data_IF_932588552394
#
_entry.id   IF_932588552394
#
_cell.length_a   1.000
_cell.length_b   1.000
_cell.length_c   1.000
_cell.angle_alpha   90.00
_cell.angle_beta   90.00
_cell.angle_gamma   90.00
#
_symmetry.space_group_name_H-M   'P 1'
#
loop_
_entity.id
_entity.type
_entity.pdbx_description
1 polymer ?
#
# COMPACT_ATOMS: atom_id res chain seq x y z
N UNK A 1 32.78 23.54 -26.45
CA UNK A 1 32.55 23.57 -28.27
C UNK A 1 34.49 23.10 -28.42
N UNK A 2 33.71 21.11 -28.84
CA UNK A 2 35.23 21.36 -29.70
C UNK A 2 35.26 21.85 -31.11
N UNK A 3 36.31 21.65 -31.62
CA UNK A 3 36.38 22.07 -32.95
C UNK A 3 36.18 20.98 -33.93
N UNK A 4 35.80 21.14 -35.35
CA UNK A 4 35.47 19.80 -36.36
C UNK A 4 36.44 19.10 -36.99
N UNK A 5 36.28 18.00 -36.70
CA UNK A 5 37.21 16.96 -36.92
C UNK A 5 37.92 16.72 -38.37
N UNK A 6 39.34 17.26 -38.50
CA UNK A 6 39.81 17.37 -39.70
C UNK A 6 40.73 15.97 -40.25
N UNK A 7 40.42 15.22 -41.02
CA UNK A 7 41.08 13.94 -41.25
C UNK A 7 42.23 14.52 -42.57
N UNK A 8 43.81 14.24 -42.01
CA UNK A 8 44.44 14.45 -43.18
C UNK A 8 44.67 13.38 -44.12
N UNK A 9 45.27 13.46 -45.37
CA UNK A 9 44.69 12.15 -46.31
C UNK A 9 46.19 11.58 -46.70
N UNK A 10 47.16 11.53 -45.78
CA UNK A 10 48.48 11.25 -46.45
C UNK A 10 49.00 9.96 -46.20
N UNK A 11 48.19 8.29 -45.61
CA UNK A 11 48.37 7.27 -45.03
C UNK A 11 47.51 6.49 -46.04
N UNK A 12 48.23 6.21 -47.01
CA UNK A 12 47.58 5.51 -48.04
C UNK A 12 47.31 3.72 -47.35
N UNK A 13 46.45 3.09 -47.41
CA UNK A 13 45.53 1.80 -47.68
C UNK A 13 46.40 1.36 -48.96
N UNK A 14 47.55 0.23 -48.68
CA UNK A 14 47.93 -0.26 -49.83
C UNK A 14 47.01 -0.96 -50.35
N UNK A 15 46.34 -0.55 -51.86
CA UNK A 15 45.62 -1.46 -52.26
C UNK A 15 44.74 -1.11 -52.93
N UNK A 16 43.87 -0.40 -52.03
CA UNK A 16 42.04 0.16 -52.31
C UNK A 16 42.22 1.23 -51.69
N UNK A 17 41.44 1.87 -52.69
CA UNK A 17 41.46 3.37 -52.91
C UNK A 17 39.53 3.11 -52.77
N UNK A 18 39.20 3.67 -51.77
CA UNK A 18 38.24 3.70 -50.84
C UNK A 18 37.26 5.22 -52.13
N UNK A 19 36.24 4.46 -52.42
CA UNK A 19 35.41 5.91 -53.29
C UNK A 19 35.21 6.85 -52.13
N UNK A 20 35.54 8.11 -52.64
CA UNK A 20 35.08 9.37 -51.74
C UNK A 20 34.32 9.27 -50.60
N UNK A 21 32.73 9.18 -51.49
CA UNK A 21 31.31 8.83 -51.02
C UNK A 21 31.45 7.79 -49.26
N UNK A 22 32.55 6.40 -49.36
CA UNK A 22 32.34 5.32 -48.45
C UNK A 22 33.29 6.13 -47.17
N UNK A 23 34.15 6.87 -47.58
CA UNK A 23 34.69 7.79 -45.95
C UNK A 23 33.30 8.73 -45.47
N UNK A 24 32.62 9.47 -46.52
CA UNK A 24 31.60 9.91 -45.55
C UNK A 24 30.81 9.50 -45.19
N UNK A 25 30.17 8.28 -45.63
CA UNK A 25 29.12 7.22 -45.40
C UNK A 25 29.12 6.77 -44.12
N UNK A 26 30.61 6.32 -43.95
CA UNK A 26 31.13 5.30 -42.74
C UNK A 26 31.23 6.32 -41.80
N UNK A 27 31.98 7.73 -41.42
CA UNK A 27 31.72 8.32 -40.30
C UNK A 27 30.73 8.65 -40.34
N UNK A 28 29.46 9.17 -41.29
CA UNK A 28 28.04 9.58 -41.01
C UNK A 28 27.04 8.15 -40.05
N UNK A 29 27.43 7.10 -40.44
CA UNK A 29 27.43 5.83 -39.67
C UNK A 29 27.37 5.62 -38.23
N UNK A 30 28.93 5.82 -38.13
CA UNK A 30 29.53 5.94 -36.56
C UNK A 30 29.33 7.30 -36.37
N UNK A 31 29.48 7.95 -36.41
CA UNK A 31 27.83 9.32 -35.54
C UNK A 31 27.14 9.06 -35.12
N UNK A 32 25.94 8.40 -36.01
CA UNK A 32 24.86 8.39 -35.79
C UNK A 32 24.34 7.12 -34.68
N UNK A 33 25.28 6.17 -34.52
CA UNK A 33 25.64 5.32 -34.04
C UNK A 33 26.17 5.42 -32.47
N UNK A 34 27.17 6.60 -32.39
CA UNK A 34 27.41 7.10 -31.08
C UNK A 34 27.00 8.18 -30.49
N UNK A 35 25.67 9.27 -31.17
CA UNK A 35 24.42 9.65 -30.79
C UNK A 35 23.74 8.64 -29.86
N UNK A 36 23.11 7.74 -30.65
CA UNK A 36 22.45 6.74 -30.32
C UNK A 36 22.87 6.13 -28.87
N UNK A 37 23.89 5.98 -28.92
CA UNK A 37 24.56 5.35 -27.54
C UNK A 37 24.42 6.42 -26.42
N UNK A 38 24.68 7.48 -26.98
CA UNK A 38 24.63 8.31 -25.63
C UNK A 38 23.41 8.72 -25.41
N UNK A 39 21.88 8.72 -26.22
CA UNK A 39 20.91 9.13 -26.29
C UNK A 39 20.61 7.99 -25.50
N UNK A 40 20.56 6.39 -25.65
CA UNK A 40 20.32 5.36 -24.65
C UNK A 40 21.05 5.43 -23.06
N UNK A 41 22.35 6.08 -22.91
CA UNK A 41 23.03 6.00 -21.54
C UNK A 41 22.03 6.89 -20.83
N UNK A 42 21.89 8.45 -21.46
CA UNK A 42 20.40 9.13 -20.91
C UNK A 42 19.62 8.39 -20.77
N UNK A 43 18.64 8.00 -21.32
CA UNK A 43 17.90 7.24 -21.27
C UNK A 43 17.75 6.07 -19.86
N UNK A 44 19.10 5.20 -20.36
CA UNK A 44 18.95 4.13 -19.12
C UNK A 44 18.89 4.74 -17.64
N UNK A 45 19.84 5.56 -17.69
CA UNK A 45 20.30 6.40 -16.53
C UNK A 45 19.36 7.13 -15.44
N UNK A 46 18.23 7.76 -16.67
CA UNK A 46 16.77 8.36 -16.44
C UNK A 46 15.98 7.28 -15.39
N UNK A 47 15.91 6.19 -16.12
CA UNK A 47 14.86 5.17 -16.02
C UNK A 47 16.04 4.61 -14.41
N UNK A 48 16.44 4.03 -14.66
CA UNK A 48 17.39 3.77 -13.30
C UNK A 48 16.68 4.40 -11.61
N UNK A 49 16.83 5.51 -12.09
CA UNK A 49 16.86 6.54 -11.47
C UNK A 49 15.68 6.44 -10.49
N UNK A 50 14.40 6.87 -11.63
CA UNK A 50 13.12 6.56 -11.67
C UNK A 50 12.79 5.35 -10.65
N UNK A 51 13.10 4.11 -11.06
CA UNK A 51 12.61 2.74 -10.24
C UNK A 51 13.73 2.41 -9.05
N UNK A 52 14.81 3.30 -8.75
CA UNK A 52 15.55 3.26 -7.50
C UNK A 52 14.69 4.48 -6.66
N UNK A 53 14.18 5.07 -6.89
CA UNK A 53 13.23 6.17 -6.20
C UNK A 53 11.86 5.64 -5.75
N UNK A 54 11.12 5.28 -6.91
CA UNK A 54 10.16 4.23 -6.35
C UNK A 54 9.87 3.35 -5.25
N UNK A 55 11.58 2.31 -5.57
CA UNK A 55 11.78 1.19 -4.65
C UNK A 55 12.07 1.69 -3.17
N UNK A 56 12.72 3.41 -3.16
CA UNK A 56 13.11 3.46 -1.48
C UNK A 56 11.82 4.37 -1.42
N UNK A 57 11.05 4.91 -2.01
CA UNK A 57 10.08 5.36 -1.59
C UNK A 57 8.96 4.01 -0.82
N UNK A 58 8.93 3.10 -1.56
CA UNK A 58 8.17 1.87 -0.75
C UNK A 58 8.76 1.10 0.65
N UNK A 59 10.18 1.52 0.34
CA UNK A 59 10.98 0.63 1.40
C UNK A 59 10.94 1.59 2.94
N UNK A 60 11.23 3.06 2.52
CA UNK A 60 11.23 4.02 3.41
C UNK A 60 10.25 4.78 3.47
N UNK A 61 9.44 4.83 3.29
CA UNK A 61 8.01 5.69 3.67
C UNK A 61 6.85 5.29 3.58
N UNK A 62 6.41 4.41 2.74
CA UNK A 62 5.08 3.26 2.47
C UNK A 62 4.92 2.46 3.62
N UNK A 63 6.12 1.34 3.45
CA UNK A 63 6.39 0.29 4.42
C UNK A 63 6.37 0.83 5.92
N UNK A 64 7.10 1.43 6.12
CA UNK A 64 6.83 2.22 7.73
C UNK A 64 5.71 2.90 7.92
N UNK A 65 4.98 3.79 7.01
CA UNK A 65 3.66 4.42 7.34
C UNK A 65 2.27 3.19 7.81
N UNK A 66 2.26 2.14 6.80
CA UNK A 66 1.12 1.18 7.07
C UNK A 66 1.96 0.44 8.57
N UNK A 67 3.11 0.14 8.79
CA UNK A 67 3.35 -0.27 10.35
C UNK A 67 3.13 0.15 11.30
N UNK A 68 3.10 1.84 11.09
CA UNK A 68 2.43 2.66 12.38
C UNK A 68 1.21 2.76 12.14
N UNK A 69 0.70 2.75 11.16
CA UNK A 69 -0.99 2.77 11.39
C UNK A 69 -1.74 1.39 11.91
N UNK A 70 -1.15 -0.04 11.57
CA UNK A 70 -1.52 -0.92 11.88
C UNK A 70 -0.96 -1.23 13.91
N UNK A 71 -0.07 -0.76 14.13
CA UNK A 71 0.56 -0.20 15.33
C UNK A 71 -0.82 0.57 16.48
N UNK A 72 -0.89 1.83 16.03
CA UNK A 72 -2.16 2.40 15.92
C UNK A 72 -3.72 1.72 16.46
N UNK A 73 -3.86 0.97 15.00
CA UNK A 73 -5.19 0.45 14.77
C UNK A 73 -5.07 -1.05 16.13
N UNK A 74 -3.76 -1.55 16.33
CA UNK A 74 -4.34 -2.78 17.27
C UNK A 74 -4.18 -1.94 19.21
N UNK A 75 -3.29 -1.34 19.03
CA UNK A 75 -3.01 -0.56 20.23
C UNK A 75 -4.42 0.31 21.07
N UNK A 76 -5.31 0.09 20.04
CA UNK A 76 -6.65 0.61 20.33
C UNK A 76 -7.64 0.22 21.98
N UNK A 77 -7.95 0.96 23.16
CA UNK A 77 -8.62 0.42 23.90
C UNK A 77 -9.69 0.38 24.01
N UNK A 78 -10.51 0.40 23.09
CA UNK A 78 -12.10 0.34 22.27
C UNK A 78 -12.35 -0.95 22.78
N UNK A 79 -11.82 -2.30 22.80
CA UNK A 79 -12.33 -3.71 23.15
C UNK A 79 -12.35 -3.16 24.71
N UNK A 80 -11.30 -2.64 26.00
CA UNK A 80 -11.22 -2.68 27.09
C UNK A 80 -12.30 -1.77 27.72
N UNK A 81 -12.64 -0.64 27.22
CA UNK A 81 -13.59 0.31 27.31
C UNK A 81 -14.98 -0.60 27.10
N UNK A 82 -15.22 -1.23 25.90
CA UNK A 82 -16.36 -2.22 25.43
C UNK A 82 -16.48 -2.85 26.92
N UNK A 83 -15.42 -3.68 27.37
CA UNK A 83 -15.55 -4.41 28.61
C UNK A 83 -16.33 -4.21 29.72
N UNK A 84 -15.47 -2.60 30.24
CA UNK A 84 -15.62 -2.31 31.21
C UNK A 84 -17.28 -1.49 31.38
N UNK A 85 -17.45 -0.83 29.71
CA UNK A 85 -19.09 -0.87 29.56
C UNK A 85 -20.12 -1.54 29.99
N UNK A 86 -20.35 -3.37 29.96
CA UNK A 86 -21.17 -4.02 29.41
C UNK A 86 -20.46 -4.64 31.08
N UNK A 87 -19.50 -4.05 32.01
CA UNK A 87 -19.91 -4.65 33.61
C UNK A 87 -20.62 -3.11 34.00
N UNK A 88 -20.51 -2.36 34.07
CA UNK A 88 -21.23 -0.83 34.68
C UNK A 88 -22.62 -1.18 34.61
N UNK A 89 -23.05 -1.87 33.07
CA UNK A 89 -24.48 -2.14 32.55
C UNK A 89 -25.00 -3.01 33.22
N UNK A 90 -24.35 -4.34 33.32
CA UNK A 90 -24.54 -5.78 33.99
C UNK A 90 -24.83 -5.27 35.66
N UNK A 91 -23.89 -4.12 36.29
CA UNK A 91 -24.21 -3.96 37.82
C UNK A 91 -25.44 -3.12 37.81
N UNK A 92 -25.60 -2.20 36.82
CA UNK A 92 -26.50 -1.14 36.94
C UNK A 92 -28.00 -1.85 36.86
N UNK A 93 -28.67 -2.84 35.98
CA UNK A 93 -29.26 -3.81 36.03
C UNK A 93 -29.44 -4.42 36.82
N UNK A 94 -28.33 -4.97 38.42
CA UNK A 94 -28.68 -5.61 39.53
C UNK A 94 -29.14 -4.32 40.31
N UNK A 95 -29.16 -3.43 40.33
CA UNK A 95 -29.03 -2.31 40.79
C UNK A 95 -30.92 -2.02 40.45
N UNK A 96 -31.12 -1.62 39.11
CA UNK A 96 -32.76 -1.69 38.91
C UNK A 96 -33.62 -3.13 39.05
N UNK A 97 -32.97 -4.17 39.30
CA UNK A 97 -33.81 -5.20 40.00
C UNK A 97 -34.12 -5.22 41.57
N UNK A 98 -32.93 -4.92 42.13
CA UNK A 98 -33.32 -4.21 43.50
C UNK A 98 -34.34 -3.26 44.00
N UNK A 99 -34.34 -2.19 43.23
CA UNK A 99 -34.58 -1.71 43.33
C UNK A 99 -36.84 -1.16 42.85
N UNK A 100 -36.70 -2.25 41.26
CA UNK A 100 -38.04 -3.44 41.01
C UNK A 100 -38.64 -3.62 42.20
N UNK A 101 -37.86 -4.67 42.98
CA UNK A 101 -38.23 -5.45 44.58
C UNK A 101 -38.51 -4.96 45.73
N UNK A 102 -37.78 -3.57 45.90
CA UNK A 102 -38.04 -2.21 46.87
C UNK A 102 -39.92 -1.89 46.48
N UNK A 103 -40.06 -1.53 44.92
CA UNK A 103 -41.19 -0.82 44.85
C UNK A 103 -41.94 -1.62 45.07
N UNK A 104 -41.91 -2.75 44.51
CA UNK A 104 -43.06 -3.89 44.96
C UNK A 104 -43.56 -4.10 46.23
N UNK A 105 -42.17 -4.20 46.83
CA UNK A 105 -42.36 -4.66 48.73
C UNK A 105 -43.21 -3.37 49.24
N UNK A 106 -42.85 -1.81 49.03
CA UNK A 106 -43.41 -0.81 49.46
C UNK A 106 -44.95 -0.72 49.08
N UNK A 107 -45.17 -0.89 47.77
CA UNK A 107 -46.77 -1.00 47.13
C UNK A 107 -47.42 -2.26 47.81
N UNK A 108 -46.91 -3.00 48.55
CA UNK A 108 -47.56 -3.90 49.05
C UNK A 108 -48.49 -3.75 50.31
N UNK A 109 -47.05 -3.44 51.28
CA UNK A 109 -47.25 -3.08 52.45
C UNK A 109 -47.93 -1.65 53.02
N UNK A 110 -47.62 -0.91 51.76
CA UNK A 110 -48.93 0.17 51.81
C UNK A 110 -50.60 -0.21 51.66
N UNK A 111 -50.77 -0.83 50.72
CA UNK A 111 -51.91 -1.25 50.83
C UNK A 111 -52.38 -2.08 52.02
N UNK A 112 -51.63 -3.62 52.00
CA UNK A 112 -51.92 -4.56 53.71
C UNK A 112 -52.25 -3.39 54.87
N UNK A 113 -51.20 -1.99 54.98
CA UNK A 113 -51.59 -1.02 56.32
C UNK A 113 -53.00 -0.16 55.76
N UNK A 114 -53.22 0.05 55.09
CA UNK A 114 -54.71 0.75 54.56
C UNK A 114 -55.43 0.16 54.82
N UNK A 115 -55.71 -1.10 54.38
CA UNK A 115 -56.53 -2.37 55.06
C UNK A 115 -57.06 -2.55 56.12
N UNK A 116 -56.11 -2.14 56.93
CA UNK A 116 -56.35 -2.15 58.89
C UNK A 116 -57.60 -1.62 58.93
N UNK A 117 -57.76 -0.60 58.15
CA UNK A 117 -59.09 0.48 58.48
C UNK A 117 -58.87 1.40 59.51
N UNK A 118 -57.84 1.56 60.29
CA UNK A 118 -57.93 2.68 61.16
C UNK A 118 -56.54 3.51 61.20
N UNK A 119 -56.88 4.30 62.17
CA UNK A 119 -55.65 5.87 61.90
C UNK A 119 -54.47 6.07 61.66
N UNK A 120 -53.82 5.15 62.46
CA UNK A 120 -52.26 4.48 62.12
C UNK A 120 -51.86 3.97 61.15
N UNK A 121 -53.07 2.87 60.43
CA UNK A 121 -52.50 2.33 59.12
C UNK A 121 -52.94 2.99 58.00
N UNK A 122 -53.83 4.10 57.93
CA UNK A 122 -54.00 5.31 57.07
C UNK A 122 -52.41 6.12 56.87
N UNK A 123 -52.26 6.39 58.16
CA UNK A 123 -51.07 7.18 58.08
C UNK A 123 -49.25 6.13 57.27
N UNK A 124 -49.40 4.85 58.14
CA UNK A 124 -48.34 4.15 57.25
C UNK A 124 -48.29 4.49 55.72
N UNK A 125 -49.97 4.01 55.34
CA UNK A 125 -50.29 3.53 54.17
C UNK A 125 -49.48 4.54 53.04
N UNK A 126 -49.82 6.21 53.85
CA UNK A 126 -49.02 6.77 52.61
C UNK A 126 -47.61 7.16 52.82
N UNK A 127 -47.47 7.03 53.60
CA UNK A 127 -45.88 7.04 54.33
C UNK A 127 -45.11 6.35 53.13
N UNK A 128 -45.36 5.12 53.13
CA UNK A 128 -45.07 3.81 52.30
C UNK A 128 -45.68 4.23 50.73
N UNK A 129 -46.32 4.61 50.55
CA UNK A 129 -46.88 5.18 48.68
C UNK A 129 -46.18 6.31 48.64
N UNK A 130 -45.35 7.66 49.51
CA UNK A 130 -44.27 8.74 49.07
C UNK A 130 -43.14 7.66 48.94
N UNK A 131 -42.67 6.70 49.83
CA UNK A 131 -41.31 6.30 49.42
C UNK A 131 -41.29 5.14 48.18
N UNK A 132 -42.27 4.64 48.38
CA UNK A 132 -42.68 3.72 46.58
C UNK A 132 -42.36 4.49 45.28
N UNK A 133 -43.02 5.83 45.56
CA UNK A 133 -42.59 7.01 44.51
C UNK A 133 -41.31 7.18 44.43
N UNK A 134 -40.65 7.28 45.47
CA UNK A 134 -39.27 8.00 45.36
C UNK A 134 -38.40 6.77 44.85
N UNK A 135 -38.63 5.64 45.61
CA UNK A 135 -37.90 3.83 44.67
C UNK A 135 -38.13 4.04 43.50
N UNK A 136 -39.58 4.57 42.80
CA UNK A 136 -39.78 4.71 41.01
C UNK A 136 -39.21 5.81 40.56
N UNK A 137 -38.81 6.47 40.85
CA UNK A 137 -38.13 7.65 40.53
C UNK A 137 -36.52 7.59 40.37
N UNK A 138 -35.71 7.53 41.50
CA UNK A 138 -34.65 6.34 41.25
C UNK A 138 -34.45 5.40 40.19
N UNK A 139 -35.28 4.37 39.75
CA UNK A 139 -35.12 3.41 38.98
C UNK A 139 -35.00 4.15 38.08
N UNK A 140 -36.09 4.99 37.93
CA UNK A 140 -36.45 5.50 36.35
C UNK A 140 -35.21 6.18 36.12
N UNK A 141 -34.38 7.06 36.52
CA UNK A 141 -33.20 7.48 36.36
C UNK A 141 -32.17 6.23 36.03
N UNK A 142 -32.00 5.35 37.10
CA UNK A 142 -31.10 4.00 36.73
C UNK A 142 -31.63 3.68 35.02
N UNK A 143 -32.71 3.75 34.78
CA UNK A 143 -33.06 3.57 33.26
C UNK A 143 -32.49 4.11 32.11
N UNK A 144 -33.00 5.20 32.64
CA UNK A 144 -32.18 6.31 31.78
C UNK A 144 -30.45 6.78 31.52
N UNK A 145 -29.81 6.58 32.78
CA UNK A 145 -28.45 6.24 32.65
C UNK A 145 -28.19 4.92 32.12
N UNK A 146 -29.03 3.62 31.92
CA UNK A 146 -28.64 2.20 31.54
C UNK A 146 -28.65 2.64 29.60
N UNK A 147 -30.00 3.56 29.55
CA UNK A 147 -30.49 3.31 27.99
C UNK A 147 -29.23 4.45 27.31
N UNK A 148 -28.82 5.50 27.72
CA UNK A 148 -27.40 6.01 27.60
C UNK A 148 -26.03 5.30 27.52
N UNK A 149 -25.63 4.39 28.43
CA UNK A 149 -24.86 3.49 27.95
C UNK A 149 -24.29 2.46 27.10
N UNK A 150 -26.08 1.54 27.08
CA UNK A 150 -26.54 1.03 25.84
C UNK A 150 -25.75 1.65 24.57
N UNK A 151 -26.53 2.56 24.61
CA UNK A 151 -26.18 3.43 23.31
C UNK A 151 -24.46 3.92 22.94
N UNK A 152 -24.03 3.53 24.14
CA UNK A 152 -22.25 4.23 23.95
C UNK A 152 -21.83 2.82 23.41
N UNK A 153 -22.25 1.99 24.37
CA UNK A 153 -21.77 -0.11 23.87
C UNK A 153 -22.21 0.31 22.38
N UNK A 154 -23.37 0.19 21.82
CA UNK A 154 -23.59 0.10 20.38
C UNK A 154 -22.55 0.89 19.21
N UNK A 155 -22.32 2.05 19.81
CA UNK A 155 -21.34 3.19 19.13
C UNK A 155 -20.03 2.64 19.34
N UNK A 156 -19.80 2.08 19.83
CA UNK A 156 -18.12 1.61 20.69
C UNK A 156 -18.05 0.39 19.76
N UNK A 157 -18.70 -0.60 20.08
CA UNK A 157 -18.96 -2.21 18.96
C UNK A 157 -18.92 -1.51 17.51
N UNK A 158 -20.00 -0.91 17.04
CA UNK A 158 -19.26 -0.27 15.29
C UNK A 158 -17.98 0.54 15.66
N UNK A 159 -17.35 0.88 16.41
CA UNK A 159 -16.05 1.60 15.72
C UNK A 159 -15.14 0.28 16.18
N UNK A 160 -14.97 -0.66 17.17
CA UNK A 160 -14.57 -1.88 17.01
C UNK A 160 -14.49 -2.57 15.60
N UNK A 161 -15.61 -2.83 14.97
CA UNK A 161 -16.30 -3.54 14.00
C UNK A 161 -15.20 -3.22 12.65
N UNK A 162 -15.36 -1.12 13.28
CA UNK A 162 -14.76 -0.77 11.54
C UNK A 162 -13.33 -0.41 11.68
N UNK A 163 -12.36 -0.88 13.02
CA UNK A 163 -11.46 -0.74 13.37
C UNK A 163 -10.67 -2.12 12.87
N UNK A 164 -11.45 -3.33 12.86
CA UNK A 164 -11.06 -4.63 12.59
C UNK A 164 -10.90 -4.77 10.71
N UNK A 165 -11.69 -4.13 10.35
CA UNK A 165 -11.89 -3.82 8.88
C UNK A 165 -10.56 -3.19 8.52
N UNK A 166 -10.25 -1.95 9.16
CA UNK A 166 -9.62 -1.22 8.37
C UNK A 166 -7.87 -2.04 8.93
N UNK A 167 -7.55 -2.92 10.33
CA UNK A 167 -6.41 -3.51 10.18
C UNK A 167 -6.76 -4.68 8.83
N UNK A 168 -7.73 -4.99 8.56
CA UNK A 168 -7.52 -6.33 7.13
C UNK A 168 -7.12 -5.51 6.26
N UNK A 169 -7.68 -4.43 5.83
CA UNK A 169 -7.21 -3.65 4.34
C UNK A 169 -5.79 -3.18 4.90
N UNK A 170 -5.15 -3.24 6.15
CA UNK A 170 -3.60 -2.39 6.28
C UNK A 170 -2.52 -3.43 6.17
N UNK A 171 -3.40 -4.78 6.73
CA UNK A 171 -2.69 -6.22 6.35
C UNK A 171 -2.23 -6.48 4.70
N UNK A 172 -3.52 -6.78 4.02
CA UNK A 172 -3.59 -6.83 2.60
C UNK A 172 -2.70 -5.94 1.70
N UNK A 173 -2.56 -4.43 2.18
CA UNK A 173 -1.98 -3.36 1.82
C UNK A 173 -0.37 -3.46 2.36
N UNK A 174 0.10 -4.02 3.23
CA UNK A 174 1.05 -4.46 3.67
C UNK A 174 2.13 -5.57 2.75
N UNK A 175 0.81 -6.62 2.49
CA UNK A 175 1.00 -7.71 1.49
C UNK A 175 1.63 -7.07 0.21
N UNK A 176 0.61 -6.26 -0.38
CA UNK A 176 0.78 -5.83 -1.93
C UNK A 176 1.98 -5.05 -1.95
N UNK A 177 2.51 -4.13 -0.84
CA UNK A 177 3.79 -3.35 -0.90
C UNK A 177 4.77 -3.84 -0.91
N UNK A 178 4.82 -5.03 0.06
CA UNK A 178 5.90 -6.07 -0.22
C UNK A 178 6.39 -6.70 -1.25
N UNK A 179 5.13 -7.24 -2.43
CA UNK A 179 5.38 -7.96 -3.55
C UNK A 179 5.77 -6.93 -4.30
N UNK A 180 5.42 -5.22 -4.55
CA UNK A 180 5.91 -4.36 -4.80
C UNK A 180 7.33 -4.02 -5.09
N UNK A 181 7.57 -3.89 -3.39
CA UNK A 181 9.30 -3.34 -3.41
C UNK A 181 9.98 -4.65 -3.61
N UNK A 182 9.57 -6.02 -3.43
CA UNK A 182 10.32 -7.18 -4.61
C UNK A 182 10.58 -7.45 -6.00
N UNK A 183 9.48 -7.28 -6.55
CA UNK A 183 9.22 -6.55 -8.34
C UNK A 183 10.47 -5.54 -8.31
N UNK A 184 10.05 -4.13 -7.95
CA UNK A 184 10.64 -3.38 -8.00
C UNK A 184 12.25 -3.21 -7.57
N UNK A 185 12.60 -3.89 -6.83
CA UNK A 185 14.49 -4.39 -6.62
C UNK A 185 14.94 -5.59 -7.78
N UNK A 186 14.06 -6.40 -8.34
CA UNK A 186 14.46 -7.03 -8.79
C UNK A 186 14.98 -6.31 -10.68
N UNK A 187 13.62 -5.45 -11.01
CA UNK A 187 13.49 -4.41 -12.03
C UNK A 187 14.69 -3.52 -11.91
N UNK A 188 15.04 -3.03 -10.55
CA UNK A 188 16.33 -2.31 -10.58
C UNK A 188 17.63 -3.21 -10.79
N UNK A 189 18.05 -4.02 -10.50
CA UNK A 189 19.11 -4.99 -11.03
C UNK A 189 19.23 -5.60 -12.22
N UNK A 190 18.19 -5.58 -12.91
CA UNK A 190 18.30 -5.81 -14.31
C UNK A 190 18.77 -4.19 -15.24
N UNK A 191 18.16 -3.48 -14.74
CA UNK A 191 18.53 -2.03 -15.02
C UNK A 191 19.71 -1.74 -14.72
N UNK A 192 20.12 -2.13 -13.40
CA UNK A 192 21.45 -1.64 -13.39
C UNK A 192 22.65 -2.60 -14.27
N UNK A 193 22.01 -4.24 -14.94
CA UNK A 193 22.65 -4.58 -15.62
C UNK A 193 22.87 -3.76 -16.95
N UNK A 194 21.65 -3.43 -17.26
CA UNK A 194 21.77 -2.84 -18.93
C UNK A 194 22.48 -1.51 -18.90
N UNK A 195 22.67 -0.90 -17.71
CA UNK A 195 23.71 0.86 -17.50
C UNK A 195 24.74 0.51 -17.33
N UNK A 196 25.48 -1.11 -17.18
CA UNK A 196 26.36 -0.96 -17.17
C UNK A 196 26.75 -1.34 -18.54
N UNK A 197 26.09 -2.15 -19.33
CA UNK A 197 26.35 -2.70 -20.63
C UNK A 197 26.58 -1.50 -21.50
N UNK A 198 25.52 -0.62 -21.48
CA UNK A 198 25.58 0.53 -21.96
C UNK A 198 26.57 1.52 -21.90
N UNK A 199 26.99 1.51 -20.59
CA UNK A 199 28.29 2.50 -20.31
C UNK A 199 29.73 1.57 -20.39
N UNK A 200 29.99 0.62 -21.04
CA UNK A 200 30.78 -0.22 -21.56
C UNK A 200 30.88 -0.17 -22.96
N UNK A 201 29.91 0.03 -23.37
CA UNK A 201 29.65 0.06 -24.73
C UNK A 201 30.13 1.24 -25.45
N UNK A 202 29.61 2.80 -24.74
CA UNK A 202 29.66 3.95 -24.70
C UNK A 202 31.55 4.63 -24.29
N UNK A 203 31.81 3.73 -23.30
CA UNK A 203 33.35 3.86 -23.17
C UNK A 203 34.39 2.92 -24.17
N UNK A 204 33.98 2.02 -24.69
CA UNK A 204 34.59 1.26 -25.96
C UNK A 204 34.19 2.30 -27.34
N UNK A 205 33.23 3.08 -27.57
CA UNK A 205 32.71 3.82 -29.01
C UNK A 205 33.86 5.23 -28.44
N UNK A 206 34.31 5.87 -27.18
CA UNK A 206 35.04 7.30 -26.97
C UNK A 206 36.71 6.56 -27.16
N UNK A 207 36.86 5.40 -27.55
CA UNK A 207 37.91 4.96 -27.82
C UNK A 207 38.26 4.79 -29.35
N UNK A 208 37.28 4.93 -30.36
CA UNK A 208 37.61 5.14 -31.90
C UNK A 208 37.64 6.54 -31.76
N UNK A 209 38.61 6.49 -32.81
CA UNK A 209 38.95 7.95 -33.11
C UNK A 209 40.26 8.00 -34.25
N UNK A 210 40.53 8.85 -35.34
CA UNK A 210 40.81 8.59 -36.43
C UNK A 210 42.32 8.20 -36.46
N UNK A 211 43.03 8.28 -35.57
CA UNK A 211 44.57 8.23 -35.35
C UNK A 211 44.46 6.27 -34.79
N UNK A 212 43.64 5.29 -34.79
CA UNK A 212 43.66 3.58 -35.00
C UNK A 212 43.78 3.63 -36.01
N UNK A 213 44.71 2.33 -35.91
CA UNK A 213 45.18 1.64 -37.08
C UNK A 213 43.42 0.55 -36.90
N UNK A 214 43.20 0.23 -38.43
CA UNK A 214 42.00 -0.43 -38.94
C UNK A 214 41.73 -1.85 -38.20
N UNK A 215 42.90 -2.73 -37.95
CA UNK A 215 42.69 -3.56 -37.10
C UNK A 215 42.13 -3.46 -35.57
N UNK A 216 42.90 -2.29 -34.83
CA UNK A 216 42.27 -1.32 -33.40
C UNK A 216 40.99 -0.91 -33.81
N UNK A 217 40.53 -0.29 -35.00
CA UNK A 217 39.43 -0.12 -35.08
C UNK A 217 38.33 -1.26 -35.12
N UNK A 218 38.58 -2.58 -36.08
CA UNK A 218 37.66 -3.55 -35.92
C UNK A 218 37.65 -4.22 -34.73
N UNK A 219 38.42 -4.18 -33.59
CA UNK A 219 38.83 -4.47 -32.22
C UNK A 219 37.31 -3.65 -31.40
N UNK A 220 37.60 -2.27 -31.17
CA UNK A 220 37.47 -1.27 -30.54
C UNK A 220 35.75 -1.41 -31.20
N UNK A 221 35.49 -1.46 -32.11
CA UNK A 221 34.01 -1.51 -32.53
C UNK A 221 33.38 -2.77 -32.42
N UNK A 222 34.07 -4.24 -31.95
CA UNK A 222 33.56 -5.47 -31.72
C UNK A 222 32.90 -5.03 -30.23
N UNK A 223 33.86 -4.12 -29.15
CA UNK A 223 33.26 -3.78 -28.32
C UNK A 223 32.56 -2.91 -28.04
N UNK A 224 32.45 -2.16 -29.08
CA UNK A 224 30.79 -1.31 -29.21
C UNK A 224 29.53 -2.10 -29.25
N UNK A 225 29.66 -2.83 -29.86
CA UNK A 225 28.73 -4.17 -30.10
C UNK A 225 28.24 -5.18 -29.46
N UNK A 226 29.13 -6.01 -28.89
CA UNK A 226 28.63 -6.86 -28.16
C UNK A 226 28.16 -6.55 -26.58
N UNK A 227 28.39 -5.40 -26.02
CA UNK A 227 27.30 -5.46 -25.14
C UNK A 227 25.55 -5.02 -25.39
N UNK A 228 25.53 -4.71 -26.95
CA UNK A 228 23.81 -4.48 -27.00
C UNK A 228 23.39 -5.69 -27.39
N UNK A 229 24.18 -6.88 -28.34
CA UNK A 229 23.71 -8.52 -27.90
C UNK A 229 23.02 -8.97 -26.61
N UNK A 230 24.18 -8.75 -25.14
CA UNK A 230 23.51 -8.79 -23.65
C UNK A 230 22.26 -8.40 -23.81
N UNK A 231 22.47 -6.70 -23.68
CA UNK A 231 21.19 -6.38 -23.71
C UNK A 231 20.02 -6.45 -24.44
N UNK A 232 19.78 -7.09 -25.86
CA UNK A 232 18.57 -7.33 -26.33
C UNK A 232 18.34 -8.58 -25.77
N UNK A 233 19.34 -9.97 -25.39
CA UNK A 233 18.77 -11.15 -24.64
C UNK A 233 18.49 -10.80 -23.62
N UNK A 234 18.93 -9.69 -22.73
CA UNK A 234 18.09 -8.99 -21.38
C UNK A 234 16.71 -8.35 -21.79
N UNK A 235 16.69 -7.99 -22.28
CA UNK A 235 14.78 -6.99 -22.69
C UNK A 235 13.93 -8.18 -23.24
N UNK A 236 14.92 -8.76 -23.90
CA UNK A 236 13.56 -9.75 -24.87
C UNK A 236 13.36 -10.95 -23.59
N UNK A 237 13.80 -11.46 -22.51
CA UNK A 237 13.35 -12.25 -21.80
C UNK A 237 12.58 -11.17 -21.24
N UNK A 238 12.81 -10.28 -20.47
CA UNK A 238 11.92 -9.59 -19.81
C UNK A 238 10.32 -9.20 -20.79
N UNK A 239 11.05 -8.41 -21.87
CA UNK A 239 9.36 -8.37 -22.28
C UNK A 239 8.64 -9.69 -22.64
N UNK A 240 9.15 -10.84 -22.43
CA UNK A 240 8.56 -12.66 -22.37
C UNK A 240 7.82 -12.42 -21.11
N UNK A 241 8.54 -12.12 -20.16
CA UNK A 241 7.83 -12.43 -18.54
C UNK A 241 6.81 -11.08 -18.41
N UNK A 242 7.07 -9.45 -18.69
CA UNK A 242 5.96 -8.65 -19.05
C UNK A 242 4.68 -8.97 -19.70
N UNK A 243 4.88 -9.93 -20.77
CA UNK A 243 3.88 -10.11 -21.55
C UNK A 243 2.74 -11.72 -21.30
N UNK A 244 3.62 -12.07 -20.33
CA UNK A 244 3.32 -13.27 -19.63
C UNK A 244 2.38 -12.66 -18.54
N UNK A 245 2.96 -11.98 -17.59
CA UNK A 245 2.00 -11.03 -16.64
C UNK A 245 0.72 -10.79 -17.11
N UNK A 246 1.17 -9.85 -18.11
CA UNK A 246 0.16 -9.11 -18.53
C UNK A 246 -1.39 -9.89 -18.85
N UNK A 247 -1.29 -10.89 -19.44
CA UNK A 247 -2.26 -11.78 -20.21
C UNK A 247 -2.74 -12.49 -18.80
N UNK A 248 -1.80 -12.90 -17.90
CA UNK A 248 -2.65 -13.68 -17.15
C UNK A 248 -3.03 -12.86 -15.59
N UNK A 249 -2.72 -11.23 -15.50
CA UNK A 249 -3.91 -10.43 -15.21
C UNK A 249 -5.02 -9.87 -15.96
N UNK A 250 -4.98 -10.15 -17.23
CA UNK A 250 -5.94 -9.91 -17.80
C UNK A 250 -7.36 -11.19 -17.75
N UNK A 251 -7.25 -11.92 -18.06
CA UNK A 251 -7.21 -13.76 -17.43
C UNK A 251 -8.18 -13.53 -16.34
N UNK A 252 -7.29 -13.02 -15.00
CA UNK A 252 -7.63 -12.98 -13.58
C UNK A 252 -8.64 -11.99 -13.37
N UNK A 253 -8.79 -10.30 -14.30
CA UNK A 253 -9.33 -9.19 -13.91
C UNK A 253 -11.16 -9.66 -14.90
N UNK A 254 -10.89 -10.37 -16.06
CA UNK A 254 -12.06 -11.00 -16.57
C UNK A 254 -12.93 -12.06 -16.03
N UNK A 255 -12.25 -13.11 -15.33
CA UNK A 255 -12.63 -13.86 -14.59
C UNK A 255 -13.67 -13.18 -13.48
N UNK A 256 -13.14 -12.66 -12.42
CA UNK A 256 -13.22 -11.77 -11.25
C UNK A 256 -14.76 -11.42 -11.80
N UNK A 257 -14.49 -10.13 -13.23
CA UNK A 257 -15.66 -9.65 -13.26
C UNK A 257 -17.13 -10.57 -13.86
N UNK A 258 -16.72 -11.51 -14.18
CA UNK A 258 -17.65 -12.41 -14.36
C UNK A 258 -18.31 -13.32 -13.82
N UNK A 259 -17.49 -13.10 -12.61
CA UNK A 259 -17.99 -14.19 -11.45
C UNK A 259 -19.51 -12.95 -10.27
N UNK A 260 -18.83 -11.78 -10.38
CA UNK A 260 -19.55 -10.83 -9.84
C UNK A 260 -20.96 -10.44 -10.33
N UNK A 261 -21.05 -10.61 -11.54
CA UNK A 261 -22.39 -10.64 -12.49
C UNK A 261 -22.92 -12.28 -11.85
N UNK A 262 -22.24 -13.35 -11.67
CA UNK A 262 -23.30 -14.58 -11.32
C UNK A 262 -23.83 -14.40 -9.77
N UNK A 263 -23.15 -13.93 -9.42
CA UNK A 263 -23.48 -13.24 -7.68
C UNK A 263 -24.40 -12.27 -7.65
N UNK A 264 -24.43 -11.60 -8.40
CA UNK A 264 -25.99 -10.38 -8.40
C UNK A 264 -27.14 -10.83 -8.97
N UNK A 265 -27.05 -11.24 -9.63
CA UNK A 265 -28.20 -12.34 -10.36
C UNK A 265 -29.18 -13.60 -9.74
N UNK A 266 -28.52 -14.00 -8.80
CA UNK A 266 -29.41 -14.85 -7.50
C UNK A 266 -29.68 -14.22 -6.25
#
# INVERSE_FOLDING_TARGET
MQPPIKITSDEHFPGIALEKDTKKDLHSYLSLMFDQINTNLEETEALKKNITSFSDDLTNIVLPKIKTQLQLVSDNTVQTDITKLKNSIDERSLRIEEKNKEYAALVEKSFTSAASLNIAGLGMAIYMGVEAETTRNERNQLKEEQQKEIEKLSKKNQTLASLYRIKEKLVDLKSVTLDAETATKNLRQLWNSILEFVKASKKSADNINDTVSLGLFIHHFKLVVEPWREIQKKTDLFIKIFKEADQEYKQTHVNKMQQTHHTMEL
#
